data_IF_376589960261
#
_entry.id   IF_376589960261
#
_cell.length_a   1.000
_cell.length_b   1.000
_cell.length_c   1.000
_cell.angle_alpha   90.00
_cell.angle_beta   90.00
_cell.angle_gamma   90.00
#
_symmetry.space_group_name_H-M   'P 1'
#
loop_
_entity.id
_entity.type
_entity.pdbx_description
1 polymer ?
#
# COMPACT_ATOMS: atom_id res chain seq x y z
N UNK A 1 -2.58 -19.48 -1.77
CA UNK A 1 -2.47 -18.38 -1.85
C UNK A 1 -1.40 -17.36 -3.06
N UNK A 2 -1.96 -16.14 -3.13
CA UNK A 2 -1.24 -15.72 -4.26
C UNK A 2 -0.33 -14.37 -3.41
N UNK A 3 0.92 -14.50 -4.15
CA UNK A 3 1.81 -12.75 -3.87
C UNK A 3 1.21 -12.08 -3.64
N UNK A 4 0.80 -11.11 -2.29
CA UNK A 4 0.72 -9.25 -2.48
C UNK A 4 1.49 -8.39 -1.82
N UNK A 5 1.54 -7.34 -2.05
CA UNK A 5 2.26 -6.38 -2.13
C UNK A 5 2.37 -6.17 -0.27
N UNK A 6 3.84 -6.78 0.07
CA UNK A 6 4.22 -6.75 1.59
C UNK A 6 4.62 -5.13 2.14
N UNK A 7 5.87 -4.74 1.27
CA UNK A 7 6.32 -3.08 1.17
C UNK A 7 6.68 -2.93 0.31
N UNK A 8 6.51 -1.06 0.28
CA UNK A 8 7.68 -0.79 -0.73
C UNK A 8 8.83 -0.15 -0.37
N UNK A 9 9.67 0.43 -1.05
CA UNK A 9 10.69 0.53 -0.77
C UNK A 9 11.46 1.60 -2.18
N UNK A 10 11.81 3.20 -2.12
CA UNK A 10 12.40 4.05 -2.74
C UNK A 10 13.64 4.05 -3.50
N UNK A 11 14.08 2.62 -3.16
CA UNK A 11 15.58 2.27 -3.71
C UNK A 11 15.50 0.41 -4.10
N UNK A 12 15.86 0.32 -5.41
CA UNK A 12 16.47 -0.39 -6.21
C UNK A 12 17.09 -1.54 -4.82
N UNK A 13 18.18 -0.98 -4.43
CA UNK A 13 19.36 -1.97 -3.67
C UNK A 13 18.35 -2.03 -2.22
N UNK A 14 17.71 -1.10 -1.83
CA UNK A 14 17.60 -1.57 -0.50
C UNK A 14 16.50 -3.05 -0.83
N UNK A 15 15.93 -2.31 -1.64
CA UNK A 15 14.40 -3.74 -1.88
C UNK A 15 15.01 -5.24 -2.26
N UNK A 16 16.03 -5.01 -2.71
CA UNK A 16 16.85 -6.19 -3.32
C UNK A 16 17.73 -7.07 -2.31
N UNK A 17 17.85 -5.85 -1.24
CA UNK A 17 18.54 -6.42 0.24
C UNK A 17 17.57 -7.20 0.34
N UNK A 18 16.48 -6.44 0.70
CA UNK A 18 15.40 -6.97 1.52
C UNK A 18 14.98 -8.81 0.96
N UNK A 19 14.76 -8.35 0.00
CA UNK A 19 14.40 -9.83 -0.73
C UNK A 19 15.29 -10.81 -0.97
N UNK A 20 16.31 -10.20 -0.71
CA UNK A 20 17.64 -11.87 -0.64
C UNK A 20 17.56 -12.07 0.91
N UNK A 21 17.23 -11.05 2.01
CA UNK A 21 17.09 -11.46 3.07
C UNK A 21 15.79 -12.75 3.38
N UNK A 22 14.52 -12.41 2.89
CA UNK A 22 13.52 -12.59 3.18
C UNK A 22 13.68 -14.55 2.37
N UNK A 23 14.52 -14.13 1.03
CA UNK A 23 14.63 -15.39 0.40
C UNK A 23 15.88 -16.53 1.35
N UNK A 24 16.63 -16.08 1.94
CA UNK A 24 17.54 -16.99 2.96
C UNK A 24 16.86 -17.44 4.49
N UNK A 25 15.67 -16.73 4.63
CA UNK A 25 14.77 -17.26 5.85
C UNK A 25 13.89 -17.61 5.36
N UNK A 26 13.53 -18.75 3.80
CA UNK A 26 12.96 -19.30 3.23
C UNK A 26 11.40 -18.41 2.92
N UNK A 27 11.60 -17.60 3.18
CA UNK A 27 10.29 -16.80 2.79
C UNK A 27 10.26 -16.07 0.91
N UNK A 28 9.25 -17.42 0.34
CA UNK A 28 9.15 -16.70 -0.90
C UNK A 28 8.74 -15.66 -0.96
N UNK A 29 9.24 -14.66 -2.34
CA UNK A 29 9.18 -13.21 -2.41
C UNK A 29 9.64 -12.93 -4.03
N UNK A 30 8.35 -12.06 -4.33
CA UNK A 30 8.38 -11.67 -6.02
C UNK A 30 9.03 -10.34 -5.72
N UNK A 31 10.08 -9.72 -6.36
CA UNK A 31 10.46 -8.34 -6.50
C UNK A 31 9.89 -7.71 -7.90
N UNK A 32 9.05 -6.67 -7.71
CA UNK A 32 8.52 -6.07 -9.12
C UNK A 32 9.52 -4.57 -8.78
N UNK A 33 9.72 -4.55 -9.95
CA UNK A 33 10.26 -3.11 -10.26
C UNK A 33 8.81 -2.19 -11.12
N UNK A 34 8.53 -1.21 -10.61
CA UNK A 34 7.66 -0.62 -11.27
C UNK A 34 7.89 0.63 -11.45
N UNK A 35 8.25 0.88 -13.13
CA UNK A 35 9.09 1.53 -13.87
C UNK A 35 7.87 2.06 -14.63
N UNK A 36 7.07 3.29 -14.06
CA UNK A 36 6.37 3.41 -15.24
C UNK A 36 6.37 4.39 -16.23
N UNK A 37 6.61 3.76 -17.30
CA UNK A 37 7.17 3.96 -18.13
C UNK A 37 6.34 5.11 -19.42
N UNK A 38 5.54 6.53 -18.41
CA UNK A 38 4.70 7.14 -19.35
C UNK A 38 5.74 8.20 -19.55
N UNK A 39 6.06 8.29 -20.56
CA UNK A 39 7.16 9.13 -21.28
C UNK A 39 6.61 11.10 -20.59
N UNK A 40 8.13 11.90 -20.37
CA UNK A 40 8.08 13.01 -20.38
C UNK A 40 6.48 13.93 -20.27
N UNK A 41 6.50 14.62 -19.60
CA UNK A 41 6.27 15.58 -19.41
C UNK A 41 4.77 16.26 -18.29
N UNK A 42 4.10 16.11 -17.47
CA UNK A 42 3.96 16.38 -16.51
C UNK A 42 3.92 16.45 -14.92
N UNK A 43 4.42 17.67 -14.25
CA UNK A 43 5.01 17.55 -12.92
C UNK A 43 4.75 16.85 -11.73
N UNK A 44 5.02 15.45 -11.43
CA UNK A 44 5.45 15.38 -10.30
C UNK A 44 6.65 14.15 -10.44
N UNK A 45 7.93 14.00 -9.67
CA UNK A 45 8.63 12.80 -9.49
C UNK A 45 8.06 11.82 -9.02
N UNK A 46 7.14 11.24 -10.09
CA UNK A 46 6.67 9.64 -9.44
C UNK A 46 7.98 8.56 -9.02
N UNK A 47 8.06 8.83 -8.05
CA UNK A 47 9.29 8.15 -7.20
C UNK A 47 9.07 6.38 -8.45
N UNK A 48 10.13 6.24 -8.62
CA UNK A 48 10.10 4.37 -8.88
C UNK A 48 10.29 3.57 -7.78
N UNK A 49 9.07 2.90 -7.65
CA UNK A 49 8.86 2.59 -6.53
C UNK A 49 8.75 0.91 -6.57
N UNK A 50 9.79 0.11 -5.72
CA UNK A 50 10.62 -1.16 -5.75
C UNK A 50 9.50 -1.96 -4.78
N UNK A 51 8.63 -2.17 -5.27
CA UNK A 51 7.89 -3.34 -4.46
C UNK A 51 8.53 -4.91 -4.18
N UNK A 52 8.28 -5.03 -2.93
CA UNK A 52 7.99 -7.07 -2.72
C UNK A 52 6.94 -7.36 -2.40
N UNK A 53 6.93 -8.48 -3.10
CA UNK A 53 5.26 -9.13 -2.58
C UNK A 53 5.96 -10.48 -1.74
N UNK A 54 4.94 -10.82 -1.20
CA UNK A 54 5.27 -12.01 -0.08
C UNK A 54 4.07 -13.02 0.11
N UNK A 55 3.34 -13.79 0.65
CA UNK A 55 2.62 -14.75 0.87
C UNK A 55 1.93 -13.93 2.35
N UNK A 56 0.49 -14.17 2.01
CA UNK A 56 0.28 -13.18 3.27
C UNK A 56 0.51 -13.85 4.82
N UNK A 57 0.57 -15.42 4.81
CA UNK A 57 0.75 -16.24 5.60
C UNK A 57 2.27 -15.83 6.41
N UNK A 58 2.75 -15.40 5.83
CA UNK A 58 4.22 -15.19 5.91
C UNK A 58 4.71 -13.84 6.47
N UNK A 59 3.73 -13.03 6.53
CA UNK A 59 3.90 -11.10 6.65
C UNK A 59 4.31 -11.16 8.26
N UNK A 60 3.74 -11.81 9.05
CA UNK A 60 4.37 -12.23 10.29
C UNK A 60 5.45 -12.63 10.70
N UNK A 61 5.99 -13.19 10.18
CA UNK A 61 7.40 -14.03 9.88
C UNK A 61 8.30 -12.88 9.31
N UNK A 62 7.83 -12.47 8.23
CA UNK A 62 9.09 -11.45 7.44
C UNK A 62 8.98 -10.48 8.50
N UNK A 63 8.42 -9.46 9.10
CA UNK A 63 7.81 -8.61 10.40
C UNK A 63 9.23 -9.09 10.98
N UNK A 64 9.00 -10.37 11.42
CA UNK A 64 9.79 -10.50 12.45
C UNK A 64 11.50 -10.38 12.35
N UNK A 65 11.63 -11.32 11.32
CA UNK A 65 13.02 -11.28 10.66
C UNK A 65 13.28 -9.83 10.07
N UNK A 66 12.67 -8.80 9.81
CA UNK A 66 12.98 -7.77 9.50
C UNK A 66 13.97 -6.76 11.25
N UNK A 67 12.70 -7.02 11.79
CA UNK A 67 12.83 -6.51 13.31
C UNK A 67 14.07 -6.86 13.37
N UNK A 68 14.52 -8.23 13.46
CA UNK A 68 15.82 -8.77 14.51
C UNK A 68 17.17 -8.49 13.40
N UNK A 69 16.86 -8.11 12.53
CA UNK A 69 17.97 -7.61 11.39
C UNK A 69 18.60 -6.60 11.33
N UNK A 70 17.33 -5.17 11.93
CA UNK A 70 17.27 -4.21 11.81
C UNK A 70 17.64 -3.89 12.99
N UNK A 71 17.84 -4.63 14.38
CA UNK A 71 17.92 -4.19 15.72
C UNK A 71 19.84 -4.29 16.06
N UNK A 72 20.07 -5.54 14.53
CA UNK A 72 21.65 -5.84 14.64
C UNK A 72 22.24 -4.41 14.24
N UNK A 73 21.18 -3.40 13.45
CA UNK A 73 22.47 -2.51 12.75
C UNK A 73 22.17 -0.87 13.98
N UNK A 74 21.62 -0.98 15.25
CA UNK A 74 21.34 0.21 15.76
C UNK A 74 22.62 0.57 16.60
N UNK A 75 23.42 -0.50 16.77
CA UNK A 75 24.59 -0.10 17.63
C UNK A 75 25.79 0.26 16.38
N UNK A 76 25.33 0.44 15.34
CA UNK A 76 26.33 1.06 14.03
C UNK A 76 26.20 2.43 13.88
N UNK A 77 24.68 2.80 14.03
CA UNK A 77 24.10 3.74 13.62
C UNK A 77 25.18 5.40 14.26
N UNK A 78 25.26 6.43 13.31
CA UNK A 78 25.79 7.44 14.00
C UNK A 78 24.75 8.26 14.78
N UNK A 79 26.07 9.11 15.91
CA UNK A 79 25.44 9.33 16.50
C UNK A 79 23.92 10.78 16.08
N UNK A 80 24.44 11.37 15.17
CA UNK A 80 23.26 12.83 14.66
C UNK A 80 22.40 11.91 13.84
N UNK A 81 21.59 10.59 13.81
CA UNK A 81 20.76 10.04 13.36
C UNK A 81 19.57 10.66 13.81
N UNK A 82 18.51 10.74 12.75
CA UNK A 82 17.35 11.84 13.07
C UNK A 82 16.50 11.37 13.68
N UNK A 83 16.40 10.12 14.12
CA UNK A 83 15.09 9.99 14.97
C UNK A 83 15.65 10.13 16.85
N UNK A 84 16.94 10.00 16.97
CA UNK A 84 17.20 10.76 18.22
C UNK A 84 17.02 11.94 18.65
N UNK A 85 16.65 12.86 17.82
CA UNK A 85 16.03 14.20 18.14
C UNK A 85 14.71 14.04 18.34
N UNK A 86 13.93 13.08 18.27
CA UNK A 86 12.29 12.68 18.16
C UNK A 86 11.60 12.60 19.84
N UNK A 87 10.96 13.23 19.99
CA UNK A 87 10.22 12.91 21.15
C UNK A 87 9.58 11.66 21.47
N UNK A 88 9.14 11.10 22.80
CA UNK A 88 8.21 9.74 22.87
C UNK A 88 7.02 9.83 22.20
N UNK A 89 6.39 10.95 22.17
CA UNK A 89 4.94 10.99 21.02
C UNK A 89 5.60 10.19 19.54
N UNK A 90 6.49 10.97 19.06
CA UNK A 90 6.77 11.05 17.68
C UNK A 90 7.08 9.32 17.69
N UNK A 91 7.64 9.10 18.61
CA UNK A 91 8.46 7.88 18.11
C UNK A 91 7.10 6.46 18.16
N UNK A 92 6.14 7.38 19.49
CA UNK A 92 5.33 5.97 19.49
C UNK A 92 4.40 6.26 17.89
N UNK A 93 4.37 7.38 17.31
CA UNK A 93 3.79 7.26 16.18
C UNK A 93 4.61 6.64 14.98
N UNK A 94 5.82 6.42 14.78
CA UNK A 94 6.76 5.53 14.11
C UNK A 94 6.51 4.29 14.04
N UNK A 95 6.19 3.74 15.75
CA UNK A 95 5.56 2.77 16.04
C UNK A 95 4.27 1.95 15.64
N UNK A 96 3.33 2.59 16.05
CA UNK A 96 2.12 2.92 15.21
C UNK A 96 2.03 2.38 13.68
N UNK A 97 2.68 3.69 13.05
CA UNK A 97 2.45 3.57 11.58
C UNK A 97 3.66 2.87 10.99
N UNK A 98 4.08 1.65 11.54
CA UNK A 98 5.23 0.88 11.02
C UNK A 98 5.29 0.46 9.85
N UNK A 99 4.54 0.30 9.28
CA UNK A 99 3.93 0.48 7.69
C UNK A 99 4.37 1.76 6.30
N UNK A 100 4.44 3.34 7.11
CA UNK A 100 4.91 3.93 6.69
C UNK A 100 6.43 4.11 6.82
N UNK A 101 7.21 3.36 7.83
CA UNK A 101 8.57 3.62 8.23
C UNK A 101 9.21 2.49 7.77
N UNK A 102 10.51 3.11 7.79
CA UNK A 102 12.10 2.08 7.84
C UNK A 102 12.02 1.31 8.64
N UNK A 103 12.29 -0.60 8.28
CA UNK A 103 12.63 -1.01 9.64
C UNK A 103 13.59 -0.99 10.55
N UNK A 104 14.12 -0.05 10.33
CA UNK A 104 15.99 0.14 11.26
C UNK A 104 14.72 1.47 11.43
N UNK A 105 14.41 2.24 11.20
CA UNK A 105 13.44 3.37 12.02
C UNK A 105 12.53 2.78 13.03
N UNK A 106 11.88 2.03 12.80
CA UNK A 106 10.80 1.21 13.40
C UNK A 106 11.71 0.24 15.03
N UNK A 107 12.52 -0.34 14.51
CA UNK A 107 13.43 -0.26 15.55
C UNK A 107 14.22 -0.29 16.60
N UNK A 108 14.55 1.29 15.51
CA UNK A 108 15.69 2.04 16.92
C UNK A 108 14.15 3.25 17.74
N UNK A 109 12.69 2.92 16.92
CA UNK A 109 12.14 3.56 17.48
C UNK A 109 11.51 3.22 19.08
N UNK A 110 11.33 1.47 18.92
CA UNK A 110 11.47 0.61 20.03
C UNK A 110 12.56 0.49 20.86
N UNK A 111 13.74 0.78 21.22
CA UNK A 111 14.71 0.82 21.28
C UNK A 111 14.65 2.01 22.26
N UNK A 112 14.49 2.81 21.62
CA UNK A 112 14.38 4.69 21.83
C UNK A 112 13.14 4.50 23.48
N UNK A 113 12.31 4.10 23.32
CA UNK A 113 11.20 4.39 23.66
C UNK A 113 11.43 3.22 25.21
N UNK A 114 11.85 2.34 24.78
CA UNK A 114 12.35 1.54 25.77
C UNK A 114 13.85 1.69 26.78
N UNK A 115 14.44 2.36 26.44
CA UNK A 115 15.57 3.21 26.89
C UNK A 115 15.65 4.54 27.88
N UNK A 116 14.19 5.01 27.42
CA UNK A 116 13.57 6.37 27.97
C UNK A 116 12.74 5.65 29.11
N UNK A 117 12.54 4.43 29.34
CA UNK A 117 11.73 3.96 30.40
C UNK A 117 10.03 4.04 30.20
N UNK A 118 9.64 4.39 28.60
CA UNK A 118 8.23 4.05 27.95
C UNK A 118 7.89 2.60 28.34
N UNK A 119 7.03 2.47 29.09
CA UNK A 119 6.79 0.85 28.63
C UNK A 119 5.98 0.42 27.50
N UNK A 120 6.69 0.39 26.63
CA UNK A 120 6.08 -0.47 25.40
C UNK A 120 5.81 -1.79 25.44
N UNK A 121 4.44 -1.91 25.72
CA UNK A 121 4.79 -3.19 26.01
C UNK A 121 4.59 -4.26 24.52
N UNK A 122 3.99 -5.59 24.19
CA UNK A 122 3.60 -5.76 23.48
C UNK A 122 2.03 -6.08 23.35
N UNK A 123 1.59 -6.01 24.43
CA UNK A 123 0.32 -5.47 24.40
C UNK A 123 -0.21 -4.43 23.70
N UNK A 124 0.59 -3.30 24.06
CA UNK A 124 -0.14 -1.87 23.41
C UNK A 124 0.22 -1.11 21.83
N UNK A 125 1.64 -2.08 21.68
CA UNK A 125 1.51 -2.00 20.20
C UNK A 125 0.65 -3.05 19.45
N UNK A 126 0.28 -3.96 19.69
CA UNK A 126 -1.01 -5.20 19.13
C UNK A 126 -2.00 -4.01 19.06
N UNK A 127 -2.67 -3.83 20.61
CA UNK A 127 -3.60 -2.96 20.31
C UNK A 127 -3.63 -1.47 19.26
N UNK A 128 -2.25 -0.93 19.22
CA UNK A 128 -2.35 -0.04 18.42
C UNK A 128 -2.03 -0.29 16.85
N UNK A 129 -1.63 -1.35 16.80
CA UNK A 129 -1.56 -2.07 15.14
C UNK A 129 -3.11 -2.46 14.93
N UNK A 130 -3.99 -3.04 16.01
CA UNK A 130 -5.40 -3.19 15.63
C UNK A 130 -6.41 -2.37 15.60
N UNK A 131 -5.94 -1.06 16.22
CA UNK A 131 -6.52 0.69 15.53
C UNK A 131 -5.95 0.89 14.21
N UNK A 132 -4.85 1.20 14.39
CA UNK A 132 -4.21 0.96 12.53
C UNK A 132 -5.06 0.42 11.70
N UNK A 133 -5.02 -1.32 11.71
CA UNK A 133 -5.89 -2.22 11.06
C UNK A 133 -7.08 -1.03 10.34
N UNK A 134 -7.70 -1.18 11.70
CA UNK A 134 -9.22 -0.48 12.04
C UNK A 134 -9.83 0.67 10.92
N UNK A 135 -8.26 1.50 11.11
CA UNK A 135 -8.55 2.94 10.49
C UNK A 135 -8.00 2.60 9.25
N UNK A 136 -6.86 2.05 8.81
CA UNK A 136 -6.63 1.06 7.17
C UNK A 136 -8.09 1.23 6.09
N UNK A 137 -8.81 0.12 7.29
CA UNK A 137 -10.43 -1.16 6.55
C UNK A 137 -10.63 0.02 6.11
N UNK A 138 -10.85 1.28 6.41
CA UNK A 138 -11.95 2.27 6.51
C UNK A 138 -12.28 2.24 4.85
N UNK A 139 -13.15 2.75 4.14
CA UNK A 139 -13.24 2.72 2.46
C UNK A 139 -12.92 4.50 2.55
N UNK A 140 -11.44 4.13 1.47
CA UNK A 140 -11.23 5.67 0.87
C UNK A 140 -12.61 6.12 0.15
N UNK A 141 -12.80 7.23 1.10
CA UNK A 141 -14.04 8.08 0.28
C UNK A 141 -13.61 8.37 -1.27
N UNK A 142 -14.59 7.54 -1.97
CA UNK A 142 -14.89 8.28 -3.35
C UNK A 142 -15.83 9.89 -3.37
N UNK A 143 -14.46 10.54 -4.17
CA UNK A 143 -15.39 11.39 -4.78
C UNK A 143 -16.57 11.56 -5.07
N UNK A 144 -17.59 11.62 -4.47
CA UNK A 144 -18.87 11.92 -5.48
C UNK A 144 -18.79 12.34 -6.92
N UNK A 145 -18.18 13.46 -7.03
CA UNK A 145 -17.11 14.01 -9.00
C UNK A 145 -16.55 12.78 -9.61
N UNK A 146 -16.30 11.81 -8.94
CA UNK A 146 -15.28 10.84 -9.40
C UNK A 146 -16.55 9.85 -10.09
N UNK A 147 -17.43 9.61 -8.99
CA UNK A 147 -18.52 8.75 -9.79
C UNK A 147 -19.24 9.48 -10.80
N UNK A 148 -19.71 10.35 -10.85
CA UNK A 148 -19.99 11.55 -11.80
C UNK A 148 -19.03 11.39 -13.09
N UNK A 149 -18.21 11.61 -13.03
CA UNK A 149 -17.51 11.54 -14.32
C UNK A 149 -17.46 10.23 -15.08
N UNK A 150 -17.32 8.89 -13.92
CA UNK A 150 -17.87 7.49 -14.42
C UNK A 150 -18.69 7.44 -15.30
N UNK A 151 -19.98 8.21 -14.95
CA UNK A 151 -21.31 8.39 -15.90
C UNK A 151 -21.31 8.79 -16.92
N UNK A 152 -20.57 10.11 -17.29
CA UNK A 152 -20.43 10.89 -18.12
C UNK A 152 -19.62 10.74 -19.01
N UNK A 153 -18.46 9.92 -19.12
CA UNK A 153 -17.84 9.08 -19.66
C UNK A 153 -18.08 7.76 -20.45
N UNK A 154 -19.62 7.43 -19.12
CA UNK A 154 -20.25 6.08 -19.71
C UNK A 154 -20.80 6.28 -21.19
N UNK A 155 -21.58 7.63 -21.58
CA UNK A 155 -22.50 8.15 -22.17
C UNK A 155 -21.95 8.52 -23.51
N UNK A 156 -20.63 9.31 -23.60
CA UNK A 156 -20.08 10.20 -24.21
C UNK A 156 -18.97 9.40 -25.59
N UNK A 157 -18.96 7.71 -25.03
CA UNK A 157 -18.33 6.89 -25.59
C UNK A 157 -17.95 5.67 -25.41
N UNK A 158 -18.57 5.31 -23.77
CA UNK A 158 -18.73 3.86 -23.42
C UNK A 158 -17.82 3.31 -23.24
N UNK A 159 -16.10 3.28 -23.47
CA UNK A 159 -14.97 2.87 -23.20
C UNK A 159 -14.49 3.22 -21.86
N UNK A 160 -14.66 4.89 -21.62
CA UNK A 160 -13.97 5.11 -20.28
C UNK A 160 -14.89 4.85 -18.93
N UNK A 161 -16.37 5.03 -19.57
CA UNK A 161 -17.08 5.02 -18.43
C UNK A 161 -16.90 3.37 -17.73
N UNK A 162 -16.65 2.39 -18.75
CA UNK A 162 -16.41 0.77 -18.55
C UNK A 162 -15.46 0.73 -17.71
N UNK A 163 -13.93 1.16 -18.09
CA UNK A 163 -12.42 1.29 -17.10
C UNK A 163 -13.00 2.29 -15.79
N UNK A 164 -13.61 3.03 -15.59
CA UNK A 164 -14.03 3.29 -14.19
C UNK A 164 -14.88 2.53 -14.01
N UNK A 165 -15.80 2.17 -14.35
CA UNK A 165 -16.85 1.69 -13.17
C UNK A 165 -16.32 0.13 -13.18
N UNK A 166 -15.52 -0.35 -13.74
CA UNK A 166 -14.28 -1.89 -13.33
C UNK A 166 -13.72 -1.81 -12.52
N UNK A 167 -12.98 0.06 -12.60
CA UNK A 167 -11.73 -0.10 -11.39
C UNK A 167 -12.71 0.46 -9.81
N UNK A 168 -13.91 1.36 -10.26
CA UNK A 168 -14.72 1.28 -8.91
C UNK A 168 -14.86 0.18 -8.42
N UNK A 169 -15.28 -0.76 -9.10
CA UNK A 169 -16.17 -2.36 -8.38
C UNK A 169 -15.27 -3.58 -8.05
N UNK A 170 -13.82 -3.32 -8.40
CA UNK A 170 -12.67 -4.15 -8.54
C UNK A 170 -11.54 -3.95 -7.65
N UNK A 171 -11.28 -2.92 -7.82
CA UNK A 171 -10.02 -2.05 -6.59
C UNK A 171 -10.14 -2.55 -5.46
N UNK A 172 -9.28 -3.27 -5.07
CA UNK A 172 -8.71 -3.66 -3.71
C UNK A 172 -6.99 -3.48 -2.82
N UNK A 173 -7.17 -2.87 -2.05
CA UNK A 173 -5.67 -2.55 -1.42
C UNK A 173 -5.53 -3.78 -0.54
N UNK A 174 -4.05 -3.71 -0.19
CA UNK A 174 -3.30 -4.61 1.07
C UNK A 174 -3.17 -4.01 2.08
N UNK A 175 -3.51 -4.20 3.39
CA UNK A 175 -3.37 -3.64 4.69
C UNK A 175 -1.83 -4.27 5.01
N UNK A 176 -1.22 -3.74 5.64
CA UNK A 176 0.09 -4.26 6.67
C UNK A 176 0.16 -5.62 7.31
N UNK A 177 -1.32 -6.35 7.60
CA UNK A 177 -1.47 -7.68 7.90
C UNK A 177 -0.96 -8.50 6.57
N UNK A 178 -1.58 -8.22 5.89
CA UNK A 178 -1.43 -9.05 4.75
C UNK A 178 -3.03 -9.36 3.92
N UNK A 179 -4.28 -8.86 4.63
CA UNK A 179 -5.42 -8.88 4.41
C UNK A 179 -5.63 -7.57 3.21
N UNK A 180 -6.43 -8.42 2.40
CA UNK A 180 -6.91 -7.54 0.74
C UNK A 180 -8.39 -7.44 0.95
N UNK A 181 -8.47 -6.03 1.36
CA UNK A 181 -10.47 -5.18 1.30
C UNK A 181 -9.96 -4.45 -0.19
N UNK A 182 -11.55 -4.35 -0.57
CA UNK A 182 -12.19 -3.21 -1.32
C UNK A 182 -11.76 -2.29 -0.84
N UNK A 183 -11.09 -0.97 -2.09
CA UNK A 183 -10.25 0.50 -1.50
C UNK A 183 -11.99 1.13 -1.77
N UNK A 184 -12.95 1.00 -2.51
CA UNK A 184 -13.94 2.13 -2.21
C UNK A 184 -15.20 0.93 -1.73
N UNK A 185 -16.15 1.81 -1.51
CA UNK A 185 -17.51 1.51 -0.04
C UNK A 185 -18.86 0.35 -1.13
N UNK A 186 -19.31 -0.10 -0.33
CA UNK A 186 -20.64 -0.90 -1.17
C UNK A 186 -20.85 -0.28 -1.77
N UNK A 187 -21.70 0.76 -1.69
CA UNK A 187 -22.58 2.58 -2.67
C UNK A 187 -21.70 2.30 -3.55
N UNK A 188 -20.46 2.77 -3.48
CA UNK A 188 -19.31 3.06 -4.95
C UNK A 188 -19.41 1.82 -5.11
N UNK A 189 -18.70 0.69 -4.96
CA UNK A 189 -19.04 -0.32 -5.90
C UNK A 189 -20.52 -0.62 -6.41
N UNK A 190 -21.48 -0.16 -6.00
CA UNK A 190 -22.70 -0.40 -6.63
C UNK A 190 -22.95 0.48 -7.87
N UNK A 191 -22.41 1.76 -7.63
CA UNK A 191 -22.22 2.61 -8.85
C UNK A 191 -20.98 2.59 -10.27
N UNK A 192 -19.99 1.79 -9.47
CA UNK A 192 -19.03 1.33 -10.14
C UNK A 192 -19.87 0.18 -11.40
N UNK A 193 -20.04 -0.57 -10.94
CA UNK A 193 -21.12 -2.13 -11.00
C UNK A 193 -22.04 -1.47 -12.38
N UNK A 194 -22.89 -0.02 -12.15
CA UNK A 194 -23.97 0.83 -12.49
C UNK A 194 -23.18 1.13 -14.10
N UNK A 195 -22.07 2.20 -13.75
CA UNK A 195 -21.51 2.75 -14.51
C UNK A 195 -20.63 1.73 -15.43
N UNK A 196 -20.48 0.38 -15.47
CA UNK A 196 -20.04 -0.67 -15.96
C UNK A 196 -20.75 -0.97 -17.22
N UNK A 197 -21.88 -1.46 -16.37
CA UNK A 197 -23.18 -2.21 -17.75
C UNK A 197 -23.47 -1.08 -18.41
N UNK A 198 -23.41 0.82 -17.72
CA UNK A 198 -23.85 1.52 -18.80
C UNK A 198 -23.10 1.75 -20.35
N UNK A 199 -21.18 1.45 -19.57
CA UNK A 199 -20.54 1.77 -20.62
C UNK A 199 -20.00 0.81 -21.31
N UNK A 200 -20.69 -0.25 -21.28
CA UNK A 200 -20.53 -1.21 -22.14
C UNK A 200 -21.56 -1.12 -22.92
N UNK A 201 -22.52 -0.92 -22.43
CA UNK A 201 -24.13 -0.60 -23.81
C UNK A 201 -23.55 0.52 -24.90
N UNK A 202 -23.29 1.43 -24.45
CA UNK A 202 -22.83 2.65 -25.53
C UNK A 202 -21.58 2.49 -25.94
N UNK A 203 -20.61 1.67 -25.25
CA UNK A 203 -19.86 1.47 -26.52
C UNK A 203 -19.79 0.36 -27.44
N UNK A 204 -21.02 -0.65 -27.13
CA UNK A 204 -21.36 -1.63 -28.14
C UNK A 204 -22.11 -1.08 -29.44
N UNK A 205 -22.50 0.37 -28.77
CA UNK A 205 -23.60 0.68 -29.41
C UNK A 205 -22.91 2.03 -30.69
N UNK A 206 -21.51 2.46 -30.21
CA UNK A 206 -20.69 3.30 -30.89
C UNK A 206 -20.17 2.49 -31.95
N UNK A 207 -19.76 1.31 -31.63
CA UNK A 207 -19.21 0.78 -32.59
C UNK A 207 -19.70 0.23 -33.70
N UNK A 208 -21.31 -0.23 -33.11
CA UNK A 208 -22.25 -0.85 -34.12
C UNK A 208 -22.63 0.83 -35.20
N UNK A 209 -23.05 1.46 -34.68
CA UNK A 209 -22.90 2.94 -35.44
C UNK A 209 -22.32 3.58 -36.48
N UNK A 210 -20.35 2.92 -36.29
CA UNK A 210 -19.78 3.40 -37.10
C UNK A 210 -19.38 2.91 -38.26
N UNK A 211 -20.01 1.18 -37.50
CA UNK A 211 -19.33 0.36 -38.69
C UNK A 211 -20.93 0.03 -39.85
N UNK A 212 -21.80 1.17 -39.52
CA UNK A 212 -23.21 1.30 -40.16
C UNK A 212 -22.79 2.26 -41.03
N UNK A 213 -21.91 3.21 -41.04
CA UNK A 213 -21.93 4.45 -41.65
C UNK A 213 -20.45 4.36 -42.43
#
# INVERSE_FOLDING_TARGET
>A
MSFVSYKKYPNSLQAKEIASLLSKYNILNEYVENKNSLDSNFSSVLLEEYEIKIKPEDFKKADEILFKQASQLIDSLPDDYYLFSFSNKELIDIVIKKDEWSELDYALAIHLLKSRGVSVTNESIEKANNQRINELKKPEKSNSAWIAVGYICAILGGFLGYVIGYILLTQKKTLPNGERIYVYSESDRKHGKNILYLGTSFFVLSIILVLTL
#
